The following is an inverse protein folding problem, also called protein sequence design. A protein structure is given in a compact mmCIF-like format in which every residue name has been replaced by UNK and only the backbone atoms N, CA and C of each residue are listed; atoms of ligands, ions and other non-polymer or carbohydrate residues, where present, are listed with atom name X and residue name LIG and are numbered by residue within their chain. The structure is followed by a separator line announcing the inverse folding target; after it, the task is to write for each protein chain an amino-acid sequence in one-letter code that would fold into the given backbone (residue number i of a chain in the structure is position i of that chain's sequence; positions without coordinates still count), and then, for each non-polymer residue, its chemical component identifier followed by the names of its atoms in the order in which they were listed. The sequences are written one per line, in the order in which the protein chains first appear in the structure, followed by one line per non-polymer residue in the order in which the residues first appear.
data_IF_512012796039
#
_entry.id   IF_512012796039
#
_cell.length_a   1.000
_cell.length_b   1.000
_cell.length_c   1.000
_cell.angle_alpha   90.00
_cell.angle_beta   90.00
_cell.angle_gamma   90.00
#
_symmetry.space_group_name_H-M   'P 1'
#
loop_
_entity.id
_entity.type
_entity.pdbx_description
1 polymer ?
#
# COMPACT_ATOMS: atom_id res chain seq x y z
N UNK A 1 -22.08 -38.23 -25.41
CA UNK A 1 -21.05 -38.27 -25.26
C UNK A 1 -19.98 -37.21 -24.94
N UNK A 2 -19.48 -37.19 -23.76
CA UNK A 2 -18.62 -35.61 -23.61
C UNK A 2 -17.33 -35.90 -23.82
N UNK A 3 -16.89 -35.42 -24.95
CA UNK A 3 -15.15 -35.26 -25.49
C UNK A 3 -14.52 -34.30 -25.51
N UNK A 4 -14.35 -34.10 -24.22
CA UNK A 4 -13.60 -32.80 -23.93
C UNK A 4 -13.01 -33.44 -22.74
N UNK A 5 -11.69 -32.93 -22.25
CA UNK A 5 -10.71 -32.78 -21.25
C UNK A 5 -11.50 -31.97 -20.25
N UNK A 6 -11.72 -32.87 -19.06
CA UNK A 6 -11.93 -31.51 -17.67
C UNK A 6 -11.27 -30.52 -18.01
N UNK A 7 -11.86 -29.01 -17.60
CA UNK A 7 -11.24 -27.90 -17.38
C UNK A 7 -10.82 -27.90 -15.76
N UNK A 8 -9.60 -27.99 -15.57
CA UNK A 8 -9.30 -28.54 -13.89
C UNK A 8 -8.80 -26.96 -13.31
N UNK A 9 -9.20 -26.45 -12.84
CA UNK A 9 -8.70 -25.38 -12.36
C UNK A 9 -7.88 -25.38 -11.04
N UNK A 10 -6.73 -24.94 -10.87
CA UNK A 10 -5.96 -25.15 -9.57
C UNK A 10 -5.42 -24.17 -8.64
N UNK A 11 -5.73 -24.61 -7.39
CA UNK A 11 -4.73 -23.22 -6.82
C UNK A 11 -4.08 -23.34 -6.44
N UNK A 12 -2.53 -22.54 -5.97
CA UNK A 12 -1.50 -23.19 -6.08
C UNK A 12 -0.66 -22.15 -4.78
N UNK A 13 -0.14 -22.74 -4.23
CA UNK A 13 0.28 -21.60 -2.93
C UNK A 13 1.80 -21.66 -3.01
N UNK A 14 2.24 -19.95 -3.41
CA UNK A 14 2.87 -19.15 -3.74
C UNK A 14 4.36 -19.61 -3.15
N UNK A 15 5.37 -19.43 -3.99
CA UNK A 15 6.90 -19.21 -3.60
C UNK A 15 6.79 -19.01 -1.92
N UNK A 16 8.26 -19.65 -1.24
CA UNK A 16 8.04 -19.04 0.01
C UNK A 16 9.12 -18.11 -0.43
N UNK A 17 8.67 -17.06 0.27
CA UNK A 17 9.52 -15.75 -0.04
C UNK A 17 9.99 -15.66 1.63
N UNK A 18 10.90 -14.60 1.73
CA UNK A 18 12.34 -14.23 2.64
C UNK A 18 11.11 -13.69 3.40
N UNK A 19 11.10 -13.75 4.72
CA UNK A 19 10.63 -12.81 6.00
C UNK A 19 12.09 -11.86 6.84
N UNK A 20 11.72 -10.32 7.07
CA UNK A 20 13.24 -10.04 7.51
C UNK A 20 12.81 -10.18 9.04
N UNK A 21 11.88 -10.52 9.57
CA UNK A 21 11.53 -9.87 10.59
C UNK A 21 11.45 -11.48 11.34
N UNK A 22 11.66 -12.63 10.95
CA UNK A 22 12.25 -13.79 10.98
C UNK A 22 13.40 -14.86 10.81
N UNK A 23 14.16 -13.47 10.31
CA UNK A 23 15.87 -13.27 10.71
C UNK A 23 16.40 -13.09 12.15
N UNK A 24 16.86 -13.81 12.88
CA UNK A 24 17.79 -13.26 14.15
C UNK A 24 19.26 -12.96 13.80
N UNK A 25 19.53 -12.93 12.52
CA UNK A 25 20.98 -12.22 11.61
C UNK A 25 20.40 -10.83 11.55
N UNK A 26 19.14 -10.07 11.26
CA UNK A 26 19.13 -9.37 11.07
C UNK A 26 18.59 -8.31 12.38
N UNK A 27 18.91 -6.27 12.64
CA UNK A 27 18.52 -5.70 13.38
C UNK A 27 17.36 -5.79 13.35
N UNK A 28 16.74 -6.14 14.48
CA UNK A 28 15.02 -5.99 15.07
C UNK A 28 14.44 -7.38 14.21
N UNK A 29 15.02 -8.38 13.68
CA UNK A 29 13.98 -9.51 13.64
C UNK A 29 14.87 -10.87 14.15
N UNK A 30 13.66 -12.05 14.63
CA UNK A 30 13.77 -12.55 15.48
C UNK A 30 12.97 -14.28 14.85
N UNK A 31 13.72 -15.30 14.61
CA UNK A 31 13.42 -16.53 14.20
C UNK A 31 14.71 -17.11 13.16
N UNK A 32 13.75 -18.21 13.17
CA UNK A 32 14.78 -18.77 11.91
C UNK A 32 15.11 -18.88 10.84
N UNK A 33 14.75 -18.07 10.07
CA UNK A 33 15.07 -17.95 8.64
C UNK A 33 16.29 -17.33 7.97
N UNK A 34 17.11 -17.57 7.18
CA UNK A 34 18.01 -16.99 6.52
C UNK A 34 17.99 -16.70 5.37
N UNK A 35 18.59 -15.55 5.19
CA UNK A 35 18.72 -14.77 3.71
C UNK A 35 19.49 -15.80 2.49
N UNK A 36 20.96 -16.42 2.95
CA UNK A 36 21.82 -17.33 2.35
C UNK A 36 20.33 -18.73 2.24
N UNK A 37 19.76 -19.28 2.95
CA UNK A 37 19.22 -20.14 3.00
C UNK A 37 17.24 -20.55 2.31
N UNK A 38 17.40 -20.67 1.28
CA UNK A 38 15.67 -20.40 0.63
C UNK A 38 15.32 -22.05 0.89
N UNK A 39 15.47 -22.89 1.64
CA UNK A 39 15.09 -23.87 2.28
C UNK A 39 14.58 -23.33 3.86
N UNK A 40 14.61 -22.04 4.11
CA UNK A 40 14.37 -21.83 5.33
C UNK A 40 12.96 -20.32 5.26
N UNK A 41 12.77 -20.29 4.09
CA UNK A 41 11.62 -19.41 3.59
C UNK A 41 10.18 -19.99 4.59
N UNK A 42 9.66 -19.44 4.05
CA UNK A 42 8.19 -19.55 4.09
C UNK A 42 7.46 -18.99 5.47
N UNK A 43 5.65 -19.71 5.25
CA UNK A 43 5.22 -19.11 6.57
C UNK A 43 3.76 -18.18 6.48
N UNK A 44 3.60 -17.47 7.04
CA UNK A 44 2.95 -16.41 6.86
C UNK A 44 3.02 -14.80 6.49
N UNK A 45 4.47 -15.01 6.39
CA UNK A 45 4.56 -14.13 5.42
C UNK A 45 4.78 -14.07 3.73
N UNK A 46 4.35 -15.23 3.88
CA UNK A 46 4.51 -15.14 1.93
C UNK A 46 2.73 -14.79 1.75
N UNK A 47 2.00 -14.35 2.45
CA UNK A 47 0.68 -13.36 2.36
C UNK A 47 0.90 -12.15 2.50
N UNK A 48 2.00 -11.49 2.73
CA UNK A 48 1.92 -10.14 3.16
C UNK A 48 2.66 -9.52 2.27
N UNK A 49 1.89 -8.50 1.93
CA UNK A 49 2.06 -7.58 0.48
C UNK A 49 3.52 -6.88 0.46
N UNK A 50 3.73 -6.58 2.41
CA UNK A 50 5.25 -5.71 2.75
C UNK A 50 6.50 -6.93 2.17
N UNK A 51 6.22 -8.24 2.54
CA UNK A 51 7.16 -9.58 2.45
C UNK A 51 7.43 -9.55 0.95
N UNK A 52 6.20 -9.26 0.05
CA UNK A 52 6.53 -9.85 -1.16
C UNK A 52 6.74 -8.73 -2.16
N UNK A 53 6.41 -7.35 -1.70
CA UNK A 53 7.31 -6.30 -2.37
C UNK A 53 9.06 -6.10 -1.62
N UNK A 54 8.94 -6.57 -1.04
CA UNK A 54 10.47 -6.50 -0.11
C UNK A 54 11.64 -7.37 -1.06
N UNK A 55 10.99 -9.23 -1.19
CA UNK A 55 11.36 -9.81 -2.24
C UNK A 55 11.81 -9.30 -3.87
N UNK A 56 10.83 -8.90 -4.23
CA UNK A 56 10.97 -8.30 -5.42
C UNK A 56 11.79 -6.77 -5.72
N UNK A 57 11.80 -6.22 -4.71
CA UNK A 57 13.09 -5.04 -4.17
C UNK A 57 14.24 -5.53 -4.12
N UNK A 58 14.67 -7.11 -3.95
CA UNK A 58 15.78 -7.24 -3.83
C UNK A 58 16.02 -8.28 -4.93
N UNK A 59 15.06 -8.05 -5.60
CA UNK A 59 15.29 -9.46 -7.06
C UNK A 59 15.06 -11.34 -6.27
N UNK A 60 14.23 -11.65 -7.09
CA UNK A 60 13.73 -12.73 -7.30
C UNK A 60 14.56 -13.72 -8.18
N UNK A 61 15.45 -14.44 -7.07
CA UNK A 61 16.21 -15.85 -8.20
C UNK A 61 15.83 -16.67 -7.87
N UNK A 62 16.12 -17.74 -9.08
CA UNK A 62 16.16 -19.20 -8.88
C UNK A 62 17.34 -19.94 -9.08
N UNK A 63 17.85 -20.84 -7.82
CA UNK A 63 19.45 -20.69 -7.85
C UNK A 63 20.18 -19.51 -8.58
N UNK A 64 20.90 -19.33 -9.17
CA UNK A 64 22.36 -18.66 -9.79
C UNK A 64 21.29 -17.83 -10.77
N UNK A 65 20.19 -17.88 -11.47
CA UNK A 65 19.86 -17.27 -12.20
C UNK A 65 18.00 -16.11 -11.69
N UNK A 66 18.50 -14.86 -12.41
CA UNK A 66 17.84 -13.78 -12.03
C UNK A 66 16.45 -14.02 -12.69
N UNK A 67 15.08 -14.00 -12.21
CA UNK A 67 13.78 -13.78 -12.79
C UNK A 67 12.96 -12.92 -12.56
N UNK A 68 13.10 -12.37 -11.51
CA UNK A 68 12.29 -11.31 -11.71
C UNK A 68 12.54 -10.20 -10.60
N UNK A 69 12.05 -8.94 -10.52
CA UNK A 69 12.10 -7.70 -9.50
C UNK A 69 13.02 -6.64 -10.16
N UNK A 70 14.19 -6.04 -9.09
CA UNK A 70 15.11 -5.07 -9.29
C UNK A 70 16.27 -5.68 -9.58
N UNK A 71 17.36 -5.18 -10.62
CA UNK A 71 18.45 -5.73 -10.30
C UNK A 71 19.62 -4.59 -9.74
N UNK A 72 20.48 -5.13 -9.11
CA UNK A 72 21.42 -4.47 -8.45
C UNK A 72 21.34 -3.52 -7.27
N UNK A 73 20.14 -3.96 -6.52
CA UNK A 73 19.35 -2.95 -5.54
C UNK A 73 20.44 -3.72 -3.86
N UNK A 74 21.61 -3.14 -3.61
CA UNK A 74 22.41 -3.62 -2.03
C UNK A 74 21.41 -3.46 -1.16
N UNK A 75 21.23 -4.39 -0.25
CA UNK A 75 20.81 -4.60 0.90
C UNK A 75 20.71 -2.93 1.89
N UNK A 76 21.62 -2.54 1.75
CA UNK A 76 22.00 -1.20 2.56
C UNK A 76 20.90 0.20 1.73
N UNK A 77 20.34 -0.10 0.56
CA UNK A 77 19.64 0.45 0.26
C UNK A 77 18.07 0.50 0.95
N UNK A 78 17.99 -0.71 1.09
CA UNK A 78 16.63 -1.18 1.84
C UNK A 78 16.75 -1.41 3.69
N UNK A 79 16.80 -0.28 4.08
CA UNK A 79 16.72 -0.14 5.52
C UNK A 79 15.85 -1.39 6.39
N UNK A 80 16.45 -2.38 6.63
CA UNK A 80 16.06 -3.80 7.19
C UNK A 80 14.46 -3.35 8.19
N UNK A 81 14.99 -2.26 9.31
CA UNK A 81 14.00 -1.77 10.39
C UNK A 81 13.04 -1.25 9.88
N UNK A 82 12.66 -0.37 8.56
CA UNK A 82 11.25 0.29 7.82
C UNK A 82 10.84 -0.94 7.79
N UNK A 83 11.10 -1.80 6.92
CA UNK A 83 10.71 -2.78 6.38
C UNK A 83 9.91 -4.08 7.43
N UNK A 84 10.58 -4.09 8.46
CA UNK A 84 10.10 -4.67 10.20
C UNK A 84 8.89 -4.03 10.29
N UNK A 85 8.82 -2.80 10.24
CA UNK A 85 7.83 -2.44 11.17
C UNK A 85 6.55 -2.07 10.07
N UNK A 86 6.91 -2.55 8.69
CA UNK A 86 5.59 -2.43 7.69
C UNK A 86 5.26 -3.63 7.25
N UNK A 87 6.44 -4.71 7.71
CA UNK A 87 5.43 -6.37 8.08
C UNK A 87 5.03 -6.45 9.02
N UNK A 88 5.60 -5.80 9.96
CA UNK A 88 4.28 -5.93 11.76
C UNK A 88 2.87 -5.26 11.33
N UNK A 89 3.14 -3.92 10.74
CA UNK A 89 1.87 -3.26 10.52
C UNK A 89 0.41 -4.75 9.30
N UNK A 90 1.71 -5.27 8.44
CA UNK A 90 0.52 -6.09 8.14
C UNK A 90 -0.08 -7.00 9.08
N UNK A 91 0.97 -7.82 9.70
CA UNK A 91 0.72 -8.75 10.57
C UNK A 91 -0.23 -8.23 11.68
N UNK A 92 -0.38 -7.74 11.94
CA UNK A 92 -1.69 -6.62 13.10
C UNK A 92 -2.69 -7.79 13.07
N UNK A 93 -3.40 -8.50 14.12
CA UNK A 93 -4.47 -9.09 14.37
C UNK A 93 -5.66 -7.42 14.52
N UNK A 94 -6.84 -7.94 13.89
CA UNK A 94 -7.46 -7.06 13.75
C UNK A 94 -9.21 -7.95 14.02
N UNK A 95 -10.27 -7.61 14.45
CA UNK A 95 -11.34 -8.28 14.89
C UNK A 95 -11.91 -8.48 13.37
N UNK A 96 -11.89 -9.47 12.63
CA UNK A 96 -12.56 -10.24 11.83
C UNK A 96 -13.68 -10.88 12.26
N UNK A 97 -14.92 -11.42 10.85
CA UNK A 97 -16.00 -12.03 11.45
C UNK A 97 -15.56 -13.80 10.67
N UNK A 98 -14.57 -13.70 9.58
CA UNK A 98 -14.37 -14.90 8.81
C UNK A 98 -12.96 -15.50 9.99
N UNK A 99 -12.84 -15.02 11.63
CA UNK A 99 -11.60 -15.95 11.80
C UNK A 99 -10.00 -15.46 12.12
N UNK A 100 -9.90 -15.42 10.33
CA UNK A 100 -8.93 -14.57 10.28
C UNK A 100 -8.47 -13.18 10.17
N UNK A 101 -7.74 -13.05 11.35
CA UNK A 101 -7.94 -11.48 11.98
C UNK A 101 -6.53 -10.93 11.40
N UNK A 102 -6.07 -11.72 9.78
CA UNK A 102 -4.25 -10.52 9.83
C UNK A 102 -5.26 -9.26 8.98
N UNK A 103 -4.47 -7.92 9.28
CA UNK A 103 -5.07 -6.69 8.49
C UNK A 103 -4.81 -6.74 6.84
N UNK A 104 -3.66 -6.96 6.30
CA UNK A 104 -3.57 -6.71 5.15
C UNK A 104 -2.85 -8.20 4.74
N UNK A 105 -3.78 -8.82 3.79
CA UNK A 105 -3.17 -10.16 3.10
C UNK A 105 -3.21 -9.96 1.35
N UNK A 106 -2.42 -10.78 0.24
CA UNK A 106 -2.17 -9.89 -0.56
C UNK A 106 -2.23 -11.86 -1.46
N UNK A 107 -2.59 -11.91 -2.46
CA UNK A 107 -2.63 -12.99 -2.88
C UNK A 107 -3.23 -12.74 -4.62
N UNK A 108 -2.46 -13.75 -5.78
CA UNK A 108 -2.45 -13.97 -6.69
C UNK A 108 -1.31 -14.24 -7.53
N UNK A 109 -1.84 -14.62 -9.19
CA UNK A 109 -0.16 -14.78 -10.02
C UNK A 109 -0.42 -13.25 -10.25
N UNK A 110 1.23 -13.25 -10.67
CA UNK A 110 1.86 -11.86 -11.16
C UNK A 110 2.88 -12.88 -12.08
N UNK A 111 2.65 -11.98 -13.46
CA UNK A 111 3.22 -12.70 -14.36
C UNK A 111 4.56 -12.16 -14.75
N UNK A 112 5.82 -12.33 -14.68
CA UNK A 112 7.48 -12.36 -14.73
C UNK A 112 7.93 -11.08 -16.40
N UNK A 113 7.08 -10.91 -17.07
CA UNK A 113 6.87 -9.88 -17.91
C UNK A 113 6.21 -8.71 -17.84
N UNK A 114 5.11 -8.49 -16.63
CA UNK A 114 4.51 -7.71 -16.17
C UNK A 114 5.78 -6.85 -15.14
N UNK A 115 5.39 -4.95 -15.97
CA UNK A 115 6.81 -4.32 -15.04
C UNK A 115 6.75 -3.96 -13.56
N UNK A 116 8.01 -4.16 -13.48
CA UNK A 116 8.02 -4.59 -11.76
C UNK A 116 7.36 -3.39 -11.25
N UNK A 117 7.20 -2.20 -11.66
CA UNK A 117 6.76 -0.74 -11.11
C UNK A 117 5.13 -0.77 -10.52
N UNK A 118 4.45 -1.95 -12.03
CA UNK A 118 2.88 -2.25 -11.81
C UNK A 118 2.57 -3.04 -10.95
N UNK A 119 3.54 -3.97 -10.75
CA UNK A 119 3.30 -5.45 -9.79
C UNK A 119 3.33 -4.26 -8.22
N UNK A 120 4.54 -3.83 -8.10
CA UNK A 120 4.78 -3.02 -6.79
C UNK A 120 3.43 -2.49 -6.46
N UNK A 121 3.10 -1.47 -7.13
CA UNK A 121 2.10 -0.41 -7.09
C UNK A 121 0.39 -1.48 -6.93
N UNK A 122 0.37 -2.42 -7.39
CA UNK A 122 -0.76 -3.41 -7.29
C UNK A 122 -0.81 -4.14 -5.55
N UNK A 123 0.60 -4.23 -5.26
CA UNK A 123 1.14 -4.91 -3.96
C UNK A 123 0.43 -3.72 -3.04
N UNK A 124 1.15 -2.72 -3.27
CA UNK A 124 0.75 -1.37 -2.45
C UNK A 124 -0.62 -0.83 -1.98
N UNK A 125 -1.49 -0.98 -3.08
CA UNK A 125 -2.52 -1.11 -3.16
C UNK A 125 -3.57 -2.12 -2.39
N UNK A 126 -2.86 -3.42 -2.32
CA UNK A 126 -3.54 -4.22 -1.05
C UNK A 126 -3.29 -3.99 -0.20
N UNK A 127 -2.10 -3.05 0.51
CA UNK A 127 -1.71 -2.54 2.13
C UNK A 127 -2.02 -1.20 2.13
N UNK A 128 -2.70 -0.65 0.99
CA UNK A 128 -2.43 0.98 1.58
C UNK A 128 -1.50 1.77 1.19
N UNK A 129 -0.23 1.09 1.07
CA UNK A 129 1.19 1.50 1.08
C UNK A 129 1.88 2.72 0.21
N UNK A 130 2.76 3.51 0.90
CA UNK A 130 3.54 4.13 -0.39
C UNK A 130 4.55 3.79 -0.21
N UNK A 131 5.10 3.64 -1.17
CA UNK A 131 6.91 3.88 -1.36
C UNK A 131 7.91 4.54 -1.90
N UNK A 132 8.81 5.25 -0.85
CA UNK A 132 9.31 6.36 -1.56
C UNK A 132 10.90 5.72 -1.41
N UNK A 133 11.81 6.83 -2.36
CA UNK A 133 13.09 6.94 -2.39
C UNK A 133 13.24 8.11 -2.26
N UNK A 134 14.73 7.90 -1.39
CA UNK A 134 15.28 9.42 -0.82
C UNK A 134 16.90 8.85 -0.85
N UNK A 135 17.35 9.16 -1.75
CA UNK A 135 19.20 9.57 -1.54
C UNK A 135 19.60 7.45 -2.13
N UNK A 136 19.07 7.24 -2.85
CA UNK A 136 19.08 5.94 -3.11
C UNK A 136 18.18 4.63 -1.97
N UNK A 137 17.49 5.12 -1.13
CA UNK A 137 16.93 4.25 -0.19
C UNK A 137 15.62 4.37 -0.12
N UNK A 138 14.95 3.26 -0.07
CA UNK A 138 13.89 2.90 -0.25
C UNK A 138 13.00 2.31 0.98
N UNK A 139 11.97 3.18 1.47
CA UNK A 139 10.95 2.98 2.40
C UNK A 139 9.82 2.98 2.22
N UNK A 140 9.43 1.61 2.55
CA UNK A 140 8.01 1.42 2.69
C UNK A 140 6.86 2.07 3.53
N UNK A 141 6.10 2.47 3.70
CA UNK A 141 4.51 3.00 4.58
C UNK A 141 3.45 1.96 4.03
N UNK A 142 2.81 1.16 5.24
CA UNK A 142 1.95 0.63 5.57
C UNK A 142 0.55 1.24 6.04
N UNK A 143 -0.57 1.24 5.47
CA UNK A 143 -1.92 1.77 6.51
C UNK A 143 -1.67 3.00 6.30
N UNK A 144 -2.44 3.72 7.19
CA UNK A 144 -2.33 5.07 7.64
C UNK A 144 -1.55 6.07 8.38
N UNK A 145 -1.10 7.16 7.53
CA UNK A 145 -0.81 7.92 7.93
C UNK A 145 -0.57 7.88 9.44
N UNK A 146 0.91 7.78 9.64
CA UNK A 146 1.53 7.55 11.23
C UNK A 146 1.58 9.25 11.77
N UNK A 147 2.09 8.92 13.17
CA UNK A 147 1.66 10.69 13.70
C UNK A 147 2.77 11.60 12.99
N UNK A 148 2.55 13.04 12.88
CA UNK A 148 3.22 14.11 11.79
C UNK A 148 4.36 14.08 13.31
N UNK A 149 5.34 13.81 12.63
CA UNK A 149 7.08 13.71 13.50
C UNK A 149 7.55 15.34 13.14
N UNK A 150 6.78 16.29 12.65
CA UNK A 150 7.31 17.69 12.48
C UNK A 150 5.89 18.34 12.48
N UNK A 151 6.13 20.03 13.41
CA UNK A 151 5.68 20.91 14.08
C UNK A 151 6.45 22.10 13.06
N UNK A 152 5.76 22.89 12.13
CA UNK A 152 6.06 23.97 11.56
C UNK A 152 5.72 25.15 12.24
N UNK A 153 5.64 26.38 12.42
CA UNK A 153 4.72 27.72 12.64
C UNK A 153 5.13 28.58 11.44
N UNK A 154 4.24 29.63 11.56
CA UNK A 154 4.01 30.47 10.30
C UNK A 154 5.22 30.81 9.96
N UNK A 155 6.03 31.16 10.93
CA UNK A 155 7.74 31.61 11.11
C UNK A 155 8.92 31.24 10.29
N UNK A 156 8.61 29.71 10.27
CA UNK A 156 9.33 28.72 8.91
C UNK A 156 8.92 28.90 7.61
N UNK A 157 7.57 29.66 7.34
CA UNK A 157 6.87 30.03 5.82
C UNK A 157 8.13 30.83 5.23
N UNK A 158 8.76 30.62 4.32
CA UNK A 158 9.08 31.88 3.30
C UNK A 158 8.15 32.49 2.65
N UNK A 159 8.07 33.85 3.37
CA UNK A 159 6.70 34.58 2.87
C UNK A 159 7.16 35.43 1.44
N UNK A 160 7.60 35.09 0.66
CA UNK A 160 8.86 35.85 -0.41
C UNK A 160 8.07 35.32 -1.92
N UNK A 161 7.24 33.91 -1.93
CA UNK A 161 6.72 33.31 -3.17
C UNK A 161 4.68 33.41 -2.61
N UNK A 162 4.34 33.77 -3.95
CA UNK A 162 2.77 33.40 -3.84
C UNK A 162 2.16 32.23 -2.83
N UNK A 163 1.74 32.15 -2.25
CA UNK A 163 0.72 30.90 -1.47
C UNK A 163 -0.47 30.50 -2.39
N UNK A 164 -0.91 29.44 -2.87
CA UNK A 164 -1.86 29.37 -3.43
C UNK A 164 -2.75 28.02 -2.35
N UNK A 165 -3.87 29.05 -2.02
CA UNK A 165 -4.96 28.03 -1.26
C UNK A 165 -6.25 27.66 -1.64
N UNK A 166 -6.42 26.55 -2.05
CA UNK A 166 -7.28 26.22 -2.49
C UNK A 166 -8.46 25.25 -1.32
N UNK A 167 -9.15 25.82 -0.99
CA UNK A 167 -10.29 25.42 0.65
C UNK A 167 -10.91 24.34 0.20
N UNK A 168 -11.42 24.27 -1.07
CA UNK A 168 -12.84 23.54 -1.41
C UNK A 168 -12.79 23.19 -2.78
N UNK A 169 -12.43 21.87 -3.12
CA UNK A 169 -12.96 21.14 -4.50
C UNK A 169 -14.31 21.20 -4.83
N UNK A 170 -14.25 21.56 -6.31
CA UNK A 170 -14.96 21.55 -6.76
C UNK A 170 -16.08 20.71 -7.05
N UNK A 171 -17.64 20.65 -7.29
CA UNK A 171 -18.91 19.56 -7.01
C UNK A 171 -18.07 18.13 -7.60
N UNK A 172 -17.60 18.31 -9.45
CA UNK A 172 -17.39 17.22 -9.49
C UNK A 172 -15.61 16.61 -9.00
N UNK A 173 -15.33 17.21 -8.07
CA UNK A 173 -13.81 16.45 -7.22
C UNK A 173 -14.40 15.42 -6.59
N UNK A 174 -15.40 16.49 -5.38
CA UNK A 174 -16.32 15.66 -4.35
C UNK A 174 -16.13 14.01 -4.61
N UNK A 175 -16.04 13.44 -3.85
CA UNK A 175 -16.38 11.65 -3.66
C UNK A 175 -17.20 11.33 -2.81
N UNK A 176 -18.13 10.78 -2.97
CA UNK A 176 -18.80 10.16 -1.76
C UNK A 176 -19.25 8.59 -1.37
N UNK A 177 -18.72 8.25 -2.67
CA UNK A 177 -18.94 6.68 -2.50
C UNK A 177 -17.41 5.89 -3.46
N UNK A 178 -17.20 4.88 -2.84
CA UNK A 178 -16.27 4.06 -3.86
C UNK A 178 -16.65 2.33 -4.07
N UNK A 179 -16.67 2.44 -5.20
CA UNK A 179 -16.78 1.17 -5.91
C UNK A 179 -15.51 0.01 -6.02
N UNK A 180 -15.59 -1.02 -5.56
CA UNK A 180 -13.79 -1.88 -5.51
C UNK A 180 -14.40 -3.11 -6.79
N UNK A 181 -13.51 -3.51 -7.31
CA UNK A 181 -12.94 -4.60 -7.76
C UNK A 181 -12.37 -5.49 -7.31
N UNK A 182 -12.38 -7.06 -7.07
CA UNK A 182 -11.94 -8.01 -6.83
C UNK A 182 -11.88 -9.34 -6.99
N UNK A 183 -10.82 -10.13 -7.14
CA UNK A 183 -11.11 -12.17 -7.54
C UNK A 183 -11.48 -12.24 -6.36
N UNK A 184 -12.74 -13.34 -6.78
CA UNK A 184 -13.35 -14.03 -5.50
C UNK A 184 -13.33 -15.55 -5.78
N UNK A 185 -12.74 -16.18 -4.44
CA UNK A 185 -12.07 -16.95 -4.59
C UNK A 185 -13.24 -18.61 -4.30
N UNK A 186 -14.53 -17.64 -3.94
CA UNK A 186 -16.16 -18.43 -3.92
C UNK A 186 -16.67 -18.90 -5.39
N UNK A 187 -16.42 -18.12 -6.34
CA UNK A 187 -16.96 -17.92 -7.49
C UNK A 187 -15.69 -18.57 -8.43
N UNK A 188 -14.69 -19.12 -8.26
CA UNK A 188 -13.63 -19.81 -9.11
C UNK A 188 -12.75 -18.76 -9.42
N UNK A 189 -12.51 -17.62 -8.48
CA UNK A 189 -11.43 -16.15 -8.92
C UNK A 189 -12.08 -15.46 -10.09
N UNK A 190 -12.97 -15.86 -10.72
CA UNK A 190 -13.86 -14.59 -11.41
C UNK A 190 -13.77 -13.18 -10.52
N UNK A 191 -13.26 -12.00 -11.20
CA UNK A 191 -13.44 -10.50 -10.68
C UNK A 191 -14.80 -10.08 -10.62
N UNK A 192 -15.13 -9.68 -9.23
CA UNK A 192 -16.30 -9.30 -9.02
C UNK A 192 -16.82 -8.22 -8.28
N UNK A 193 -17.43 -7.46 -8.44
CA UNK A 193 -17.78 -6.03 -7.61
C UNK A 193 -17.98 -6.18 -6.38
N UNK A 194 -17.36 -5.35 -5.58
CA UNK A 194 -17.69 -5.73 -3.76
C UNK A 194 -18.84 -4.95 -3.48
N UNK A 195 -20.06 -4.78 -2.76
CA UNK A 195 -20.57 -4.11 -2.36
C UNK A 195 -19.99 -2.80 -2.17
N UNK A 196 -20.52 -1.94 -2.67
CA UNK A 196 -20.37 -0.15 -2.99
C UNK A 196 -20.13 0.24 -1.38
N UNK A 197 -19.39 1.02 -0.95
CA UNK A 197 -19.32 1.81 0.39
C UNK A 197 -19.58 3.08 -0.01
N UNK A 198 -20.82 3.34 0.66
CA UNK A 198 -21.91 4.98 0.63
C UNK A 198 -21.66 5.52 1.84
N UNK A 199 -21.56 6.91 1.59
CA UNK A 199 -21.86 7.69 3.04
C UNK A 199 -23.04 8.49 2.61
N UNK A 200 -24.48 7.98 3.12
CA UNK A 200 -25.62 9.09 3.01
C UNK A 200 -25.40 10.28 3.55
N UNK A 201 -24.37 10.91 4.80
CA UNK A 201 -24.21 12.23 5.05
C UNK A 201 -22.95 12.51 4.49
N UNK A 202 -22.56 12.28 3.29
CA UNK A 202 -21.92 13.47 2.21
C UNK A 202 -23.07 13.28 0.79
N UNK A 203 -23.27 12.68 0.77
CA UNK A 203 -24.45 12.23 -0.37
C UNK A 203 -25.56 13.74 0.12
N UNK A 204 -25.92 13.67 1.14
CA UNK A 204 -26.88 15.23 1.25
C UNK A 204 -26.42 16.87 1.20
N UNK A 205 -25.00 16.28 0.94
CA UNK A 205 -24.27 18.10 1.17
C UNK A 205 -23.62 18.00 0.05
N UNK A 206 -24.12 16.99 -1.25
CA UNK A 206 -23.40 17.29 -2.74
C UNK A 206 -25.31 17.03 -3.21
N UNK A 207 -25.96 17.49 -3.10
CA UNK A 207 -27.32 17.69 -3.15
C UNK A 207 -27.73 16.26 -4.06
N UNK A 208 -27.70 15.36 -3.38
CA UNK A 208 -28.04 13.66 -3.59
C UNK A 208 -27.83 13.49 -4.64
N UNK A 209 -26.63 13.59 -5.76
CA UNK A 209 -25.22 12.63 -6.46
C UNK A 209 -24.85 12.12 -5.99
N UNK A 210 -24.67 10.64 -6.58
CA UNK A 210 -23.63 9.76 -6.76
C UNK A 210 -22.47 10.18 -7.42
N UNK A 211 -21.92 9.99 -6.35
CA UNK A 211 -20.30 10.39 -7.21
C UNK A 211 -19.27 9.14 -6.77
N UNK A 212 -19.22 8.22 -6.96
CA UNK A 212 -17.81 7.45 -7.03
C UNK A 212 -16.85 6.83 -8.10
N UNK A 213 -15.88 6.81 -6.99
CA UNK A 213 -14.66 6.18 -7.58
C UNK A 213 -14.42 4.75 -7.39
N UNK A 214 -14.20 4.12 -9.01
CA UNK A 214 -13.71 3.01 -8.54
C UNK A 214 -12.77 2.61 -8.73
N UNK A 215 -12.03 1.05 -7.28
CA UNK A 215 -11.11 1.12 -7.83
C UNK A 215 -10.58 -0.32 -7.86
N UNK A 216 -9.53 -0.41 -8.39
CA UNK A 216 -9.13 -2.14 -8.73
C UNK A 216 -8.59 -3.17 -7.63
N UNK A 217 -8.94 -3.83 -7.39
CA UNK A 217 -8.01 -4.67 -6.03
C UNK A 217 -7.57 -6.34 -6.34
N UNK A 218 -6.92 -6.22 -7.56
CA UNK A 218 -6.60 -7.43 -8.53
C UNK A 218 -5.59 -8.45 -7.57
N UNK A 219 -4.98 -8.02 -6.63
CA UNK A 219 -4.12 -9.03 -5.68
C UNK A 219 -4.79 -9.09 -4.07
N UNK A 220 -6.00 -9.01 -3.97
CA UNK A 220 -7.09 -8.63 -2.89
C UNK A 220 -8.01 -9.79 -3.03
N UNK A 221 -7.73 -11.16 -2.69
CA UNK A 221 -9.27 -12.07 -2.57
C UNK A 221 -9.70 -12.33 -1.66
N UNK A 222 -9.93 -11.38 -0.53
CA UNK A 222 -10.33 -11.74 0.88
C UNK A 222 -11.54 -10.14 0.69
N UNK A 223 -13.24 -10.43 0.88
CA UNK A 223 -13.75 -9.69 0.40
C UNK A 223 -14.03 -8.55 1.87
N UNK A 224 -13.84 -9.50 3.22
CA UNK A 224 -13.33 -8.27 4.46
C UNK A 224 -12.60 -7.50 4.32
N UNK A 225 -11.28 -7.49 3.37
CA UNK A 225 -10.16 -6.98 3.50
C UNK A 225 -10.63 -5.52 2.51
N UNK A 226 -11.32 -6.20 1.31
CA UNK A 226 -11.48 -4.88 0.59
C UNK A 226 -12.64 -4.02 0.67
N UNK A 227 -13.37 -4.41 1.70
CA UNK A 227 -14.17 -3.47 2.10
C UNK A 227 -13.56 -2.75 3.53
N UNK A 228 -12.60 -2.98 4.20
CA UNK A 228 -11.87 -1.65 4.88
C UNK A 228 -11.05 -1.32 4.16
N UNK A 229 -10.22 -1.77 2.83
CA UNK A 229 -9.86 -0.55 2.50
C UNK A 229 -10.50 0.58 1.38
N UNK A 230 -11.44 0.01 0.94
CA UNK A 230 -12.50 0.92 0.31
C UNK A 230 -13.08 1.94 1.49
N UNK A 231 -13.10 1.57 2.80
CA UNK A 231 -13.37 2.32 3.39
C UNK A 231 -11.97 3.80 4.11
N UNK A 232 -11.26 2.96 3.69
CA UNK A 232 -10.06 3.56 4.08
C UNK A 232 -9.48 5.11 3.35
N UNK A 233 -9.65 4.14 1.78
CA UNK A 233 -9.40 4.95 0.47
C UNK A 233 -10.68 6.13 0.51
N UNK A 234 -11.95 6.28 0.68
CA UNK A 234 -13.16 7.03 0.82
C UNK A 234 -12.44 8.11 1.95
N UNK A 235 -12.17 7.60 3.05
CA UNK A 235 -11.57 8.37 4.38
C UNK A 235 -10.03 9.44 3.84
N UNK A 236 -9.66 9.05 3.09
CA UNK A 236 -8.24 9.26 2.19
C UNK A 236 -8.63 10.17 1.41
N UNK A 237 -9.51 10.31 0.49
CA UNK A 237 -10.48 11.20 -0.53
C UNK A 237 -11.08 12.30 0.15
N UNK A 238 -11.58 12.16 1.05
CA UNK A 238 -11.88 12.94 2.01
C UNK A 238 -11.24 14.24 2.87
N UNK A 239 -9.85 13.67 2.48
CA UNK A 239 -8.83 14.37 3.04
C UNK A 239 -8.25 15.84 1.89
N UNK A 240 -9.25 16.39 1.88
CA UNK A 240 -8.91 17.45 0.61
C UNK A 240 -8.38 18.55 0.75
N UNK A 241 -8.06 19.12 1.99
CA UNK A 241 -7.25 20.50 2.16
C UNK A 241 -5.75 20.50 1.75
N UNK A 242 -5.56 20.57 0.56
CA UNK A 242 -4.23 20.70 -0.19
C UNK A 242 -3.54 22.12 0.08
N UNK A 243 -2.14 21.89 0.93
CA UNK A 243 -1.67 23.43 1.43
C UNK A 243 -0.35 23.32 0.44
N UNK A 244 0.07 24.31 -0.46
CA UNK A 244 1.44 24.66 -1.19
C UNK A 244 2.13 25.75 -0.40
N UNK A 245 3.21 25.20 0.30
CA UNK A 245 3.86 25.90 1.32
C UNK A 245 5.10 26.60 0.58
N UNK A 246 6.18 26.97 0.79
CA UNK A 246 7.68 26.72 0.39
C UNK A 246 7.94 27.01 1.89
N UNK A 247 9.18 26.25 1.90
CA UNK A 247 9.62 25.52 3.22
C UNK A 247 11.49 25.98 2.48
N UNK A 248 12.52 26.35 3.96
CA UNK A 248 13.42 26.27 3.53
C UNK A 248 14.54 25.18 3.06
N UNK A 249 15.23 25.14 2.79
CA UNK A 249 16.42 24.46 2.42
C UNK A 249 16.65 22.94 3.14
N UNK A 250 16.63 23.69 4.84
CA UNK A 250 16.90 22.57 5.88
C UNK A 250 15.85 21.54 5.81
N UNK A 251 14.43 21.97 5.40
CA UNK A 251 13.04 20.95 5.32
C UNK A 251 13.34 19.86 3.81
N UNK A 252 14.44 20.06 3.13
CA UNK A 252 14.56 18.91 1.99
C UNK A 252 14.53 17.56 1.99
N UNK A 253 15.07 16.98 3.25
CA UNK A 253 15.49 15.96 3.71
C UNK A 253 13.66 15.35 3.83
N UNK A 254 13.05 16.30 4.49
CA UNK A 254 11.60 15.78 4.40
C UNK A 254 10.62 14.98 3.79
N UNK A 255 10.10 14.13 4.20
CA UNK A 255 8.94 13.22 3.43
C UNK A 255 7.46 13.45 3.74
N UNK A 256 6.62 13.42 2.75
CA UNK A 256 5.32 13.31 2.71
C UNK A 256 5.11 11.83 2.75
N UNK A 257 4.03 10.94 3.42
CA UNK A 257 3.53 10.08 3.37
C UNK A 257 2.25 9.76 2.27
N UNK A 258 1.54 10.83 2.23
CA UNK A 258 0.43 10.88 1.56
C UNK A 258 0.40 10.88 -0.24
N UNK A 259 -0.41 10.37 -0.86
CA UNK A 259 -0.08 10.07 -2.20
C UNK A 259 -0.93 10.91 -3.00
N UNK A 260 0.57 11.58 -3.63
CA UNK A 260 0.64 12.89 -4.90
C UNK A 260 0.05 12.69 -5.93
N UNK A 261 -0.82 12.19 -6.36
CA UNK A 261 -1.38 12.42 -7.70
C UNK A 261 -0.46 13.47 -8.07
N UNK A 262 0.13 13.61 -9.43
CA UNK A 262 1.29 14.65 -9.80
C UNK A 262 2.22 15.20 -8.88
N UNK A 263 3.96 14.98 -9.88
CA UNK A 263 4.74 15.06 -9.19
C UNK A 263 5.51 16.21 -8.36
N UNK A 264 4.76 16.78 -7.67
CA UNK A 264 4.95 17.61 -6.06
C UNK A 264 4.77 17.06 -5.18
N UNK A 265 5.85 16.91 -4.51
CA UNK A 265 6.13 16.77 -2.80
C UNK A 265 5.59 17.86 -1.85
N UNK A 266 3.82 17.40 -1.72
CA UNK A 266 3.02 17.84 -0.57
C UNK A 266 3.36 17.45 0.35
N UNK A 267 3.67 18.29 1.67
CA UNK A 267 3.72 17.69 3.12
C UNK A 267 2.55 17.84 3.61
N UNK A 268 2.29 16.33 4.44
CA UNK A 268 0.66 17.02 5.31
C UNK A 268 1.23 17.22 6.30
N UNK A 269 0.77 18.89 7.17
CA UNK A 269 1.00 19.08 8.05
C UNK A 269 -0.32 19.78 8.71
N UNK A 270 -0.41 19.48 10.42
CA UNK A 270 -1.36 20.53 10.96
C UNK A 270 -1.34 21.60 11.65
N UNK A 271 -1.54 22.56 10.75
CA UNK A 271 -1.14 24.09 11.17
C UNK A 271 -2.06 24.35 12.75
N UNK A 272 -1.26 24.71 13.64
CA UNK A 272 -2.14 24.59 15.39
C UNK A 272 -2.30 26.50 14.97
N UNK A 273 -3.45 26.87 14.58
CA UNK A 273 -3.40 28.00 15.16
C UNK A 273 -3.51 28.64 16.59
N UNK A 274 -2.36 29.70 16.90
CA UNK A 274 -2.45 30.13 18.19
C UNK A 274 -3.22 31.75 18.20
N UNK A 275 -3.93 31.86 19.13
CA UNK A 275 -4.36 33.09 19.39
C UNK A 275 -4.34 34.61 19.14
#
# INVERSE_FOLDING_TARGET
MFSGFPAVTFVVDGIPLYDPSKDSTVVGGSGPQRYSDPSTWGGDGDRLPAVQTYNIMRGLRFGTRWVYGVQGLTTARLPVQNWITAINECRKVIVSVSGDGTQYRSGGEISVDQPVNATVENLLTACQGSLSEIGGVYRLFVGEPGTPTISFTDDDILSTDGQTFTPFYGLADTINGINGTYPEPANGWVTQTAPPYLRPDLEAKDGNRRLLADVSFDLVPYAEQVQRLMKSALLAALRARRHTIVLPPSFWRMRCPARSSSGHRSAMATRTSGS
#
